data_IF_567865981304
#
_entry.id   IF_567865981304
#
_cell.length_a   1.000
_cell.length_b   1.000
_cell.length_c   1.000
_cell.angle_alpha   90.00
_cell.angle_beta   90.00
_cell.angle_gamma   90.00
#
_symmetry.space_group_name_H-M   'P 1'
#
loop_
_entity.id
_entity.type
_entity.pdbx_description
1 polymer ?
#
# COMPACT_ATOMS: atom_id res chain seq x y z
N UNK A 1 -16.28 -3.26 0.36
CA UNK A 1 -16.28 -2.21 -0.70
C UNK A 1 -16.98 -2.06 -2.03
N UNK A 2 -17.76 -1.45 -2.51
CA UNK A 2 -18.81 -1.33 -3.40
C UNK A 2 -18.02 -0.53 -4.82
N UNK A 3 -17.93 -0.09 -5.69
CA UNK A 3 -18.10 0.45 -6.81
C UNK A 3 -19.41 1.22 -7.02
N UNK A 4 -19.44 2.39 -6.90
CA UNK A 4 -20.64 3.53 -6.86
C UNK A 4 -20.62 4.03 -8.16
N UNK A 5 -19.40 4.46 -8.76
CA UNK A 5 -19.51 4.92 -10.02
C UNK A 5 -17.80 5.16 -10.93
N UNK A 6 -18.11 5.18 -12.00
CA UNK A 6 -16.71 4.87 -12.66
C UNK A 6 -16.68 5.86 -13.80
N UNK A 7 -15.88 6.80 -14.01
CA UNK A 7 -15.44 7.70 -15.08
C UNK A 7 -14.33 7.88 -15.98
N UNK A 8 -13.85 8.73 -16.76
CA UNK A 8 -12.22 8.37 -17.01
C UNK A 8 -11.75 9.43 -16.84
N UNK A 9 -11.97 9.96 -15.52
CA UNK A 9 -10.79 10.57 -14.20
C UNK A 9 -10.81 9.92 -13.15
N UNK A 10 -11.98 9.05 -12.66
CA UNK A 10 -11.93 8.67 -11.33
C UNK A 10 -12.75 7.51 -11.16
N UNK A 11 -12.79 6.51 -9.80
CA UNK A 11 -13.69 5.85 -9.54
C UNK A 11 -13.72 5.93 -8.21
N UNK A 12 -15.37 5.94 -7.64
CA UNK A 12 -15.83 5.87 -6.50
C UNK A 12 -16.24 5.12 -5.91
N UNK A 13 -15.87 4.57 -4.41
CA UNK A 13 -16.42 3.59 -3.93
C UNK A 13 -17.11 3.89 -2.99
N UNK A 14 -18.18 2.87 -2.57
CA UNK A 14 -18.45 2.88 -0.97
C UNK A 14 -17.60 2.19 -0.30
N UNK A 15 -17.65 2.59 1.29
CA UNK A 15 -16.89 2.10 2.41
C UNK A 15 -17.59 2.29 3.68
N UNK A 16 -17.51 1.30 3.98
CA UNK A 16 -18.33 0.92 5.57
C UNK A 16 -17.19 1.79 6.16
N UNK A 17 -17.35 1.77 7.96
CA UNK A 17 -16.32 3.03 8.82
C UNK A 17 -15.12 1.99 9.21
N UNK A 18 -15.22 0.52 8.67
CA UNK A 18 -14.56 -0.17 9.30
C UNK A 18 -13.49 -0.74 7.72
N UNK A 19 -13.92 -0.81 6.72
CA UNK A 19 -13.09 -0.72 5.80
C UNK A 19 -12.11 0.64 5.34
N UNK A 20 -12.89 2.12 6.10
CA UNK A 20 -11.90 2.93 6.05
C UNK A 20 -11.18 3.06 6.62
N UNK A 21 -10.94 2.31 8.10
CA UNK A 21 -9.89 2.49 8.92
C UNK A 21 -9.25 1.46 8.72
N UNK A 22 -9.62 0.34 8.14
CA UNK A 22 -8.54 -0.77 7.67
C UNK A 22 -7.25 -0.14 5.97
N UNK A 23 -8.44 0.85 5.70
CA UNK A 23 -7.44 1.41 4.56
C UNK A 23 -6.06 2.67 4.77
N UNK A 24 -7.09 3.24 6.03
CA UNK A 24 -6.19 4.29 6.69
C UNK A 24 -4.96 3.77 7.47
N UNK A 25 -5.52 2.57 8.28
CA UNK A 25 -4.24 1.90 9.04
C UNK A 25 -2.99 0.79 7.72
N UNK A 26 -3.77 0.64 6.36
CA UNK A 26 -2.68 -0.03 5.38
C UNK A 26 -1.95 1.22 4.70
N UNK A 27 -2.52 2.18 4.69
CA UNK A 27 -1.43 3.68 4.40
C UNK A 27 -0.87 4.12 5.30
N UNK A 28 -1.14 4.31 6.31
CA UNK A 28 -0.53 4.77 7.15
C UNK A 28 0.75 4.23 7.72
N UNK A 29 0.87 3.07 7.59
CA UNK A 29 1.54 2.19 7.55
C UNK A 29 3.20 2.21 6.59
N UNK A 30 2.93 3.23 5.60
CA UNK A 30 4.25 3.59 4.61
C UNK A 30 5.08 4.61 5.35
N UNK A 31 6.28 5.48 5.28
CA UNK A 31 7.33 3.94 4.71
C UNK A 31 6.99 3.08 5.88
N UNK A 32 7.13 1.50 5.38
CA UNK A 32 7.34 0.07 5.84
C UNK A 32 9.08 0.25 6.42
N UNK A 33 9.26 0.33 7.74
CA UNK A 33 10.49 0.05 8.15
C UNK A 33 11.34 -1.43 7.37
N UNK A 34 12.44 -0.73 7.11
CA UNK A 34 13.20 -1.78 6.24
C UNK A 34 13.78 -2.55 7.08
N UNK A 35 13.54 -2.59 8.53
CA UNK A 35 14.29 -3.88 9.34
C UNK A 35 14.18 -5.32 9.25
N UNK A 36 12.39 -4.85 8.33
CA UNK A 36 12.30 -6.69 8.26
C UNK A 36 12.95 -7.24 6.08
N UNK A 37 13.86 -6.36 5.45
CA UNK A 37 14.05 -7.06 4.35
C UNK A 37 15.30 -7.26 4.51
N UNK A 38 15.56 -8.49 3.63
CA UNK A 38 17.05 -9.02 3.39
C UNK A 38 17.67 -7.49 2.97
N UNK A 39 18.57 -7.55 3.60
CA UNK A 39 19.77 -6.79 3.20
C UNK A 39 19.76 -7.70 1.58
N UNK A 40 19.86 -6.54 0.27
CA UNK A 40 20.18 -6.87 -1.17
C UNK A 40 21.36 -7.51 -0.91
N UNK A 41 21.41 -9.10 -1.47
CA UNK A 41 22.44 -9.58 -1.69
C UNK A 41 23.35 -8.74 -2.64
N UNK A 42 24.55 -8.48 -1.78
CA UNK A 42 25.96 -7.56 -2.08
C UNK A 42 25.84 -7.45 -4.11
N UNK A 43 25.80 -6.19 -3.99
CA UNK A 43 25.64 -6.32 -5.35
C UNK A 43 26.81 -6.06 -6.13
N UNK A 44 27.22 -6.93 -7.21
CA UNK A 44 28.27 -7.06 -8.13
C UNK A 44 29.49 -5.90 -7.58
N UNK A 45 30.22 -5.42 -7.45
CA UNK A 45 31.62 -4.81 -6.98
C UNK A 45 31.07 -3.41 -7.72
N UNK A 46 30.83 -2.38 -7.38
CA UNK A 46 30.71 -1.28 -7.94
C UNK A 46 31.34 -1.11 -9.44
N UNK A 47 30.79 -1.27 -10.61
CA UNK A 47 31.76 -1.00 -11.58
C UNK A 47 32.06 0.42 -11.20
N UNK A 48 33.07 0.25 -11.74
CA UNK A 48 34.09 2.69 -11.80
C UNK A 48 33.16 3.19 -12.93
N UNK A 49 32.46 2.38 -13.48
CA UNK A 49 31.40 3.16 -14.73
C UNK A 49 30.03 3.05 -13.99
N UNK A 50 29.39 2.48 -13.03
CA UNK A 50 28.00 2.26 -12.35
C UNK A 50 27.52 3.41 -11.93
N UNK A 51 26.45 3.36 -11.85
CA UNK A 51 25.63 4.56 -11.15
C UNK A 51 25.86 4.84 -9.79
N UNK A 52 26.33 6.11 -9.30
CA UNK A 52 26.56 6.54 -7.64
C UNK A 52 25.28 5.79 -6.71
N UNK A 53 25.81 4.34 -6.03
CA UNK A 53 25.19 4.44 -5.16
C UNK A 53 24.69 5.30 -3.77
N UNK A 54 24.90 6.24 -3.54
CA UNK A 54 24.98 7.34 -2.82
C UNK A 54 23.87 8.44 -3.08
N UNK A 55 23.92 8.75 -4.23
CA UNK A 55 23.34 9.54 -5.02
C UNK A 55 21.80 8.23 -5.21
N UNK A 56 21.99 7.54 -5.96
CA UNK A 56 20.97 6.35 -5.89
C UNK A 56 19.99 6.07 -4.55
N UNK A 57 20.05 5.93 -3.59
CA UNK A 57 19.85 6.09 -2.22
C UNK A 57 19.32 7.32 -1.46
N UNK A 58 19.50 8.44 -2.13
CA UNK A 58 19.42 9.82 -1.46
C UNK A 58 18.00 10.26 -2.71
N UNK A 59 18.18 9.46 -4.10
CA UNK A 59 17.04 9.74 -4.85
C UNK A 59 15.75 8.65 -4.57
N UNK A 60 15.88 7.67 -3.73
CA UNK A 60 15.16 6.83 -3.52
C UNK A 60 13.95 7.25 -2.26
N UNK A 61 15.06 8.00 -1.29
CA UNK A 61 14.78 8.47 0.04
C UNK A 61 13.60 9.42 -0.52
N UNK A 62 14.47 10.84 -1.25
CA UNK A 62 13.12 11.57 -1.72
C UNK A 62 11.61 11.13 -2.50
N UNK A 63 11.97 10.37 -3.10
CA UNK A 63 11.02 9.52 -3.67
C UNK A 63 9.77 9.01 -2.24
N UNK A 64 10.56 8.14 -1.51
CA UNK A 64 9.75 8.05 -0.57
C UNK A 64 9.26 8.71 0.10
N UNK A 65 9.72 9.88 0.32
CA UNK A 65 9.04 10.84 1.16
C UNK A 65 7.76 11.80 0.73
N UNK A 66 8.28 11.95 -0.62
CA UNK A 66 7.24 12.96 -1.89
C UNK A 66 5.76 11.75 -1.46
N UNK A 67 6.30 10.02 -1.73
CA UNK A 67 5.10 9.46 -1.35
C UNK A 67 4.22 9.61 -0.35
N UNK A 68 5.16 9.30 0.95
CA UNK A 68 4.15 9.95 2.30
C UNK A 68 3.50 10.58 2.53
N UNK A 69 4.35 12.08 1.62
CA UNK A 69 3.54 13.32 1.52
C UNK A 69 1.88 12.91 0.62
N UNK A 70 1.95 12.19 -0.16
CA UNK A 70 0.86 12.24 -1.22
C UNK A 70 -0.40 11.38 -0.38
N UNK A 71 0.17 10.34 0.14
CA UNK A 71 -0.32 9.55 1.26
C UNK A 71 -1.39 10.39 2.56
N UNK A 72 -0.16 11.23 2.81
CA UNK A 72 -0.92 11.87 3.90
C UNK A 72 -2.20 13.02 3.14
N UNK A 73 -1.75 13.84 2.29
CA UNK A 73 -2.80 14.68 1.33
C UNK A 73 -3.76 14.15 0.65
N UNK A 74 -3.18 12.11 0.34
CA UNK A 74 -5.17 12.03 -0.36
C UNK A 74 -5.76 11.23 0.82
N UNK A 75 -5.36 10.77 1.81
CA UNK A 75 -6.02 10.51 3.38
C UNK A 75 -6.79 11.67 3.70
N UNK A 76 -6.10 13.21 3.52
CA UNK A 76 -7.24 14.00 3.78
C UNK A 76 -8.12 14.64 3.07
N UNK A 77 -7.94 14.87 1.81
CA UNK A 77 -8.62 15.05 0.94
C UNK A 77 -10.08 13.91 0.67
N UNK A 78 -10.12 13.19 1.15
CA UNK A 78 -11.14 12.42 0.89
C UNK A 78 -12.11 12.99 1.69
N UNK A 79 -13.60 12.28 1.17
CA UNK A 79 -14.55 13.16 1.24
C UNK A 79 -15.20 13.68 2.91
N UNK A 80 -15.62 14.61 3.63
CA UNK A 80 -16.23 14.17 4.92
C UNK A 80 -17.00 12.94 5.09
N UNK A 81 -17.51 13.17 6.27
CA UNK A 81 -18.91 11.59 6.62
C UNK A 81 -20.03 12.34 5.99
N UNK A 82 -20.83 11.80 5.46
CA UNK A 82 -22.04 12.33 5.62
C UNK A 82 -23.18 12.27 6.69
N UNK A 83 -23.29 13.36 7.17
CA UNK A 83 -24.00 13.34 8.45
C UNK A 83 -25.29 12.14 9.10
N UNK A 84 -25.70 11.72 7.69
CA UNK A 84 -26.99 10.62 7.89
C UNK A 84 -27.04 9.16 7.26
N UNK A 85 -25.66 8.98 6.63
CA UNK A 85 -24.99 7.51 6.40
C UNK A 85 -24.25 7.10 7.15
N UNK A 86 -23.91 5.97 7.56
CA UNK A 86 -23.17 5.55 7.71
C UNK A 86 -22.44 4.67 7.01
N UNK A 87 -22.21 4.62 5.37
CA UNK A 87 -21.68 4.86 4.36
C UNK A 87 -20.77 6.19 3.74
N UNK A 88 -19.18 5.30 3.04
CA UNK A 88 -18.29 6.59 3.11
C UNK A 88 -18.00 7.00 1.50
N UNK A 89 -17.63 7.66 1.40
CA UNK A 89 -16.84 7.31 -0.56
C UNK A 89 -15.93 7.45 -0.39
N UNK A 90 -14.84 6.84 -1.25
CA UNK A 90 -13.34 6.92 -1.10
C UNK A 90 -13.30 7.30 -2.59
N UNK A 91 -12.25 8.33 -3.10
CA UNK A 91 -12.24 8.74 -4.57
C UNK A 91 -11.25 8.58 -5.20
N UNK A 92 -10.89 7.82 -6.07
CA UNK A 92 -9.71 7.61 -6.48
C UNK A 92 -9.50 7.99 -7.72
N UNK A 93 -8.49 8.85 -8.01
CA UNK A 93 -8.36 9.68 -9.52
C UNK A 93 -7.54 8.48 -10.06
N UNK A 94 -7.43 8.79 -11.63
CA UNK A 94 -6.66 7.90 -12.27
C UNK A 94 -5.30 8.47 -12.27
N UNK A 95 -5.24 9.67 -11.90
CA UNK A 95 -3.96 10.11 -11.65
C UNK A 95 -2.97 9.61 -10.40
N UNK A 96 -3.66 9.15 -9.61
CA UNK A 96 -3.77 8.52 -8.18
C UNK A 96 -3.10 7.09 -8.08
N UNK A 97 -3.66 6.45 -8.94
CA UNK A 97 -3.65 5.36 -9.45
C UNK A 97 -1.95 4.56 -9.23
N UNK A 98 -1.24 4.90 -9.90
CA UNK A 98 -0.19 4.29 -10.02
C UNK A 98 0.71 4.52 -8.76
N UNK A 99 0.33 5.73 -8.25
CA UNK A 99 0.86 5.70 -6.80
C UNK A 99 0.76 5.27 -5.42
N UNK A 100 -1.06 5.23 -5.53
CA UNK A 100 -1.24 4.38 -4.96
C UNK A 100 -1.28 2.78 -4.30
N UNK A 101 -1.05 2.05 -6.00
CA UNK A 101 -0.43 0.69 -6.37
C UNK A 101 1.03 0.48 -5.62
N UNK A 102 2.11 1.54 -6.06
CA UNK A 102 3.17 1.47 -5.64
C UNK A 102 3.55 1.02 -3.89
N UNK A 103 2.76 1.95 -3.02
CA UNK A 103 2.47 2.39 -1.54
C UNK A 103 1.54 0.75 -1.31
N UNK A 104 0.83 0.52 -1.67
CA UNK A 104 -0.08 -1.02 -1.56
C UNK A 104 0.95 -2.00 -1.58
N UNK A 105 1.85 -2.07 -2.38
CA UNK A 105 2.38 -2.93 -2.76
C UNK A 105 3.67 -2.84 -1.99
N UNK A 106 4.32 -1.90 -1.49
CA UNK A 106 5.32 -1.45 -0.76
C UNK A 106 4.98 -2.12 0.55
N UNK A 107 3.64 -1.66 1.06
CA UNK A 107 3.32 -2.08 2.49
C UNK A 107 3.11 -3.77 2.22
N UNK A 108 2.44 -4.69 1.46
CA UNK A 108 2.62 -6.10 1.11
C UNK A 108 3.51 -6.69 1.44
N UNK A 109 4.44 -6.13 0.31
CA UNK A 109 5.81 -6.84 0.17
C UNK A 109 6.66 -6.82 1.87
N UNK A 110 6.41 -5.63 2.10
CA UNK A 110 7.43 -5.05 3.65
C UNK A 110 6.52 -6.00 4.42
N UNK A 111 5.29 -6.58 4.62
CA UNK A 111 4.40 -6.98 5.84
C UNK A 111 4.88 -8.85 5.52
N UNK A 112 4.42 -9.39 4.41
CA UNK A 112 5.25 -10.65 3.92
C UNK A 112 6.69 -10.51 4.38
N UNK A 113 8.13 -9.93 4.73
CA UNK A 113 8.84 -10.01 5.26
C UNK A 113 8.88 -10.05 6.81
N UNK A 114 8.06 -9.58 7.38
CA UNK A 114 8.20 -9.01 8.60
C UNK A 114 7.42 -10.33 8.76
N UNK A 115 6.82 -11.10 8.27
CA UNK A 115 6.01 -12.43 8.43
C UNK A 115 7.46 -13.41 8.17
N UNK A 116 8.20 -13.33 7.88
CA UNK A 116 9.62 -14.34 7.89
C UNK A 116 9.23 -15.19 6.45
N UNK A 117 8.14 -14.21 5.27
CA UNK A 117 8.34 -14.84 3.66
C UNK A 117 7.50 -16.27 3.83
N UNK A 118 6.27 -16.33 4.55
CA UNK A 118 5.72 -17.66 4.55
C UNK A 118 4.93 -17.60 3.45
N UNK A 119 5.87 -19.44 2.79
CA UNK A 119 5.03 -19.97 1.45
C UNK A 119 3.85 -19.98 1.72
N UNK A 120 3.33 -20.27 0.44
CA UNK A 120 2.11 -20.28 0.01
C UNK A 120 1.31 -21.23 0.55
N UNK A 121 1.30 -22.38 0.54
CA UNK A 121 1.53 -23.36 1.34
C UNK A 121 1.45 -23.52 3.25
N UNK A 122 2.28 -22.49 3.34
CA UNK A 122 2.48 -22.45 4.87
C UNK A 122 1.41 -22.41 5.44
N UNK A 123 0.72 -23.34 6.27
CA UNK A 123 -0.30 -22.67 7.42
C UNK A 123 0.33 -21.66 8.14
N UNK A 124 -0.37 -20.14 7.50
CA UNK A 124 -0.67 -19.10 8.08
C UNK A 124 -1.02 -19.33 10.22
N UNK A 125 -1.48 -20.13 10.21
CA UNK A 125 -1.76 -21.01 11.71
C UNK A 125 -0.54 -21.32 12.62
N UNK A 126 0.40 -21.33 12.47
CA UNK A 126 1.32 -21.37 12.62
C UNK A 126 1.97 -19.93 14.03
N UNK A 127 1.79 -19.00 13.02
CA UNK A 127 2.24 -17.35 13.62
C UNK A 127 1.27 -16.90 15.22
N UNK A 128 1.70 -17.35 15.89
CA UNK A 128 1.16 -16.96 17.06
C UNK A 128 1.29 -15.70 17.63
N UNK A 129 1.04 -14.43 17.36
CA UNK A 129 1.29 -12.87 18.53
C UNK A 129 0.05 -11.73 17.69
N UNK A 130 -0.05 -11.11 18.55
CA UNK A 130 -0.87 -9.89 18.27
C UNK A 130 -0.23 -9.30 16.88
N UNK A 131 1.23 -8.95 17.03
CA UNK A 131 1.45 -8.61 16.04
C UNK A 131 1.54 -9.10 14.78
N UNK A 132 1.90 -10.41 14.84
CA UNK A 132 1.83 -11.09 13.33
C UNK A 132 0.20 -11.15 13.20
N UNK A 133 -1.02 -10.69 13.67
CA UNK A 133 -2.43 -10.61 13.57
C UNK A 133 -2.04 -8.99 12.71
N UNK A 134 -1.82 -7.94 13.14
CA UNK A 134 -1.38 -6.73 12.42
C UNK A 134 -1.13 -6.99 11.35
N UNK A 135 0.32 -7.58 11.29
CA UNK A 135 0.74 -7.94 9.99
C UNK A 135 -0.38 -8.91 8.81
N UNK A 136 -0.72 -9.70 9.34
CA UNK A 136 -1.82 -10.60 8.29
C UNK A 136 -2.69 -9.83 7.75
N UNK A 137 -3.70 -8.66 8.68
CA UNK A 137 -4.13 -7.92 8.36
C UNK A 137 -3.76 -6.76 7.19
N UNK A 138 -2.69 -5.98 7.18
CA UNK A 138 -1.78 -5.66 6.32
C UNK A 138 -1.73 -6.35 5.06
N UNK A 139 -1.29 -7.63 5.33
CA UNK A 139 -1.03 -8.09 3.84
C UNK A 139 -2.25 -8.34 3.08
N UNK A 140 -3.43 -9.06 3.45
CA UNK A 140 -4.34 -9.66 3.04
C UNK A 140 -5.30 -8.14 2.42
N UNK A 141 -5.48 -7.47 3.27
CA UNK A 141 -5.98 -6.09 2.98
C UNK A 141 -5.54 -5.15 1.75
N UNK A 142 -3.89 -4.97 1.95
CA UNK A 142 -3.28 -4.44 1.16
C UNK A 142 -3.42 -5.24 -0.61
N UNK A 143 -3.38 -6.40 -0.49
CA UNK A 143 -3.60 -7.56 -1.30
C UNK A 143 -5.15 -7.32 -2.35
N UNK A 144 -6.33 -7.05 -1.06
CA UNK A 144 -7.56 -6.98 -1.14
C UNK A 144 -7.55 -5.60 -2.35
N UNK A 145 -7.16 -4.35 -1.18
CA UNK A 145 -7.18 -3.17 -2.56
C UNK A 145 -6.27 -2.77 -3.83
N UNK A 146 -5.42 -3.87 -3.86
CA UNK A 146 -4.37 -3.81 -4.77
C UNK A 146 -5.32 -4.50 -5.98
N UNK A 147 -5.77 -5.40 -6.03
CA UNK A 147 -6.29 -6.18 -7.10
C UNK A 147 -7.79 -5.54 -7.24
N UNK A 148 -8.78 -5.29 -6.80
CA UNK A 148 -9.64 -4.35 -6.88
C UNK A 148 -9.62 -2.99 -7.29
N UNK A 149 -8.29 -2.13 -7.39
CA UNK A 149 -7.85 -1.36 -7.94
C UNK A 149 -7.62 -1.31 -9.08
N UNK A 150 -6.62 -2.78 -9.32
CA UNK A 150 -6.26 -3.20 -10.72
C UNK A 150 -7.33 -3.62 -11.64
N UNK A 151 -8.82 -4.43 -11.13
CA UNK A 151 -9.84 -4.31 -11.49
C UNK A 151 -10.45 -3.70 -12.05
N UNK A 152 -10.69 -2.41 -11.55
CA UNK A 152 -11.20 -0.79 -11.99
C UNK A 152 -9.96 -0.32 -13.03
N UNK A 153 -9.00 -0.69 -13.44
CA UNK A 153 -8.16 -0.30 -14.10
C UNK A 153 -7.98 -0.59 -15.42
N UNK A 154 -8.76 -2.09 -15.35
CA UNK A 154 -8.38 -3.08 -16.57
C UNK A 154 -9.69 -3.34 -17.01
N UNK A 155 -11.04 -3.05 -16.20
CA UNK A 155 -11.88 -3.18 -16.69
C UNK A 155 -12.42 -2.23 -17.90
N UNK A 156 -13.23 -2.74 -18.87
CA UNK A 156 -13.16 -1.26 -19.87
C UNK A 156 -15.03 -1.05 -19.82
#
# INVERSE_FOLDING_TARGET
MKRISRDDEKVVFELTDAERQILRFILQSYPMQRGAWPEHPKAPQPSPMGPDPELLNAELAAFKTSLQDRVATFLSEQPAPHPTSDVRCLVIHWKDADWLLQVLNEVRVGTWYALGCPDENCEMAAVRGPETWTHLLRLEFAGAFQGLLLHELESD
#
